data_IF_926404874862
#
_entry.id   IF_926404874862
#
_cell.length_a   1.000
_cell.length_b   1.000
_cell.length_c   1.000
_cell.angle_alpha   90.00
_cell.angle_beta   90.00
_cell.angle_gamma   90.00
#
_symmetry.space_group_name_H-M   'P 1'
#
loop_
_entity.id
_entity.type
_entity.pdbx_description
1 polymer ?
#
# COMPACT_ATOMS: atom_id res chain seq x y z
N UNK A 1 -15.64 -23.03 7.12
CA UNK A 1 -16.03 -21.42 7.92
C UNK A 1 -14.71 -20.64 6.79
N UNK A 2 -14.88 -19.54 6.56
CA UNK A 2 -14.63 -18.50 6.08
C UNK A 2 -13.81 -17.62 7.63
N UNK A 3 -11.87 -18.33 7.53
CA UNK A 3 -11.79 -17.78 8.57
C UNK A 3 -10.85 -16.33 9.12
N UNK A 4 -10.61 -15.63 7.55
CA UNK A 4 -10.63 -14.30 7.20
C UNK A 4 -9.73 -14.19 5.96
N UNK A 5 -9.05 -13.17 5.65
CA UNK A 5 -8.18 -12.50 4.52
C UNK A 5 -7.01 -13.43 4.94
N UNK A 6 -6.23 -14.18 3.73
CA UNK A 6 -5.29 -14.59 3.76
C UNK A 6 -4.24 -13.25 2.80
N UNK A 7 -4.33 -13.66 2.00
CA UNK A 7 -3.92 -11.81 1.31
C UNK A 7 -4.73 -11.07 0.35
N UNK A 8 -4.33 -9.81 0.08
CA UNK A 8 -5.30 -9.18 -1.27
C UNK A 8 -4.05 -8.88 -1.87
N UNK A 9 -4.48 -8.76 -3.30
CA UNK A 9 -3.96 -8.58 -4.65
C UNK A 9 -3.96 -7.49 -5.31
N UNK A 10 -2.67 -6.96 -5.21
CA UNK A 10 -2.81 -5.13 -6.32
C UNK A 10 -2.18 -5.46 -7.11
N UNK A 11 -2.71 -4.78 -8.45
CA UNK A 11 -2.37 -4.85 -9.98
C UNK A 11 -1.13 -4.17 -9.81
N UNK A 12 -0.79 -3.66 -11.02
CA UNK A 12 0.55 -2.74 -11.51
C UNK A 12 0.84 -2.81 -12.86
N UNK A 13 0.84 -1.72 -13.32
CA UNK A 13 1.33 -1.72 -14.93
C UNK A 13 2.15 -2.67 -15.16
N UNK A 14 2.61 -3.58 -16.42
CA UNK A 14 3.65 -3.94 -17.02
C UNK A 14 4.81 -3.67 -16.58
N UNK A 15 6.22 -4.36 -16.75
CA UNK A 15 6.89 -3.82 -16.30
C UNK A 15 7.31 -2.47 -15.40
N UNK A 16 6.56 -2.79 -14.40
CA UNK A 16 6.79 -1.70 -13.40
C UNK A 16 6.46 -2.87 -11.77
N UNK A 17 6.72 -3.97 -11.68
CA UNK A 17 6.43 -4.89 -10.60
C UNK A 17 7.90 -4.87 -9.60
N UNK A 18 9.37 -4.48 -10.50
CA UNK A 18 10.57 -3.93 -9.38
C UNK A 18 10.80 -3.14 -8.84
N UNK A 19 9.12 -2.35 -9.22
CA UNK A 19 8.59 -0.59 -7.85
C UNK A 19 8.27 -1.42 -6.91
N UNK A 20 7.50 -2.04 -6.95
CA UNK A 20 6.64 -2.81 -5.47
C UNK A 20 7.65 -2.89 -4.39
N UNK A 21 9.22 -3.50 -4.09
CA UNK A 21 9.72 -3.56 -3.34
C UNK A 21 10.11 -2.18 -2.72
N UNK A 22 10.63 -1.06 -3.32
CA UNK A 22 10.77 0.35 -2.82
C UNK A 22 9.65 0.98 -2.26
N UNK A 23 8.28 1.17 -3.06
CA UNK A 23 6.83 1.26 -2.36
C UNK A 23 6.98 0.37 -1.03
N UNK A 24 6.29 -0.68 -1.29
CA UNK A 24 5.58 -1.88 -0.11
C UNK A 24 6.69 -2.16 0.68
N UNK A 25 8.12 -2.38 0.04
CA UNK A 25 9.15 -3.07 1.00
C UNK A 25 9.98 -1.84 1.93
N UNK A 26 10.53 -0.63 1.41
CA UNK A 26 11.19 0.12 2.04
C UNK A 26 9.79 1.23 2.77
N UNK A 27 9.12 1.68 1.94
CA UNK A 27 8.16 3.08 2.72
C UNK A 27 7.00 2.63 3.33
N UNK A 28 6.35 1.42 3.15
CA UNK A 28 5.06 0.66 3.90
C UNK A 28 5.97 -0.08 5.28
N UNK A 29 7.04 -0.63 4.70
CA UNK A 29 7.88 -1.53 5.83
C UNK A 29 7.39 -2.83 5.86
N UNK A 30 6.70 -3.07 4.97
CA UNK A 30 6.33 -4.90 5.04
C UNK A 30 7.50 -5.54 4.34
N UNK A 31 7.52 -6.90 5.03
CA UNK A 31 8.52 -8.01 4.48
C UNK A 31 8.85 -8.96 3.23
N UNK A 32 9.55 -8.62 2.63
CA UNK A 32 9.36 -9.28 1.43
C UNK A 32 9.33 -11.00 1.32
N UNK A 33 9.02 -11.45 0.96
CA UNK A 33 8.36 -13.13 0.94
C UNK A 33 8.79 -13.62 -0.21
N UNK A 34 9.67 -15.13 0.15
CA UNK A 34 9.99 -15.53 -1.42
C UNK A 34 9.02 -16.26 -2.16
N UNK A 35 8.95 -15.90 -3.88
CA UNK A 35 7.69 -16.37 -4.05
C UNK A 35 7.99 -17.77 -4.62
N UNK A 36 6.70 -18.31 -5.16
CA UNK A 36 7.66 -19.98 -5.86
C UNK A 36 8.14 -19.63 -7.27
N UNK A 37 9.63 -20.05 -7.59
CA UNK A 37 10.08 -20.27 -8.55
C UNK A 37 9.88 -19.94 -9.97
N UNK A 38 8.65 -20.98 -10.44
CA UNK A 38 7.92 -20.39 -11.39
C UNK A 38 7.05 -19.07 -11.56
N UNK A 39 6.37 -18.51 -10.56
CA UNK A 39 5.69 -17.03 -10.32
C UNK A 39 6.67 -15.72 -10.54
N UNK A 40 8.18 -16.42 -10.15
CA UNK A 40 8.88 -15.05 -9.52
C UNK A 40 9.08 -14.06 -10.72
N UNK A 41 8.85 -13.94 -11.73
CA UNK A 41 8.69 -13.15 -13.04
C UNK A 41 7.54 -11.96 -12.71
N UNK A 42 6.58 -12.55 -12.21
CA UNK A 42 5.25 -12.13 -12.34
C UNK A 42 4.57 -11.75 -10.74
N UNK A 43 5.14 -12.23 -9.69
CA UNK A 43 4.73 -11.83 -8.79
C UNK A 43 5.71 -11.62 -7.50
N UNK A 44 5.68 -10.08 -6.84
CA UNK A 44 6.45 -9.92 -5.51
C UNK A 44 5.34 -9.67 -4.09
N UNK A 45 5.72 -11.15 -3.25
CA UNK A 45 5.02 -11.38 -1.81
C UNK A 45 5.45 -10.32 -1.09
N UNK A 46 4.58 -9.85 0.14
CA UNK A 46 4.92 -9.38 1.18
C UNK A 46 4.21 -9.81 2.38
N UNK A 47 4.81 -9.98 3.46
CA UNK A 47 4.03 -10.47 4.86
C UNK A 47 3.99 -9.04 5.32
N UNK A 48 2.49 -9.26 6.43
CA UNK A 48 2.30 -8.02 6.77
C UNK A 48 2.53 -8.08 8.71
N UNK A 49 3.25 -7.88 8.65
CA UNK A 49 4.04 -8.07 10.01
C UNK A 49 3.88 -9.79 10.68
N UNK A 50 3.10 -9.76 11.77
CA UNK A 50 3.28 -11.36 12.12
C UNK A 50 2.15 -11.60 11.75
N UNK A 51 1.07 -11.34 11.46
CA UNK A 51 -0.17 -11.63 11.07
C UNK A 51 -0.47 -12.76 10.13
N UNK A 52 0.64 -13.62 9.37
CA UNK A 52 -0.04 -14.72 8.55
C UNK A 52 -0.73 -14.45 7.07
N UNK A 53 -0.98 -13.02 6.93
CA UNK A 53 -1.46 -11.88 5.97
C UNK A 53 -0.21 -11.51 4.96
N UNK A 54 -0.65 -11.53 4.07
CA UNK A 54 0.36 -11.00 3.19
C UNK A 54 -0.48 -10.08 1.93
N UNK A 55 0.29 -9.17 1.13
CA UNK A 55 0.36 -7.68 -0.23
C UNK A 55 0.60 -8.98 -0.91
N UNK A 56 0.13 -9.58 -1.92
CA UNK A 56 0.64 -9.74 -3.42
C UNK A 56 0.71 -8.50 -4.30
N UNK A 57 1.63 -8.43 -5.47
CA UNK A 57 1.55 -7.35 -6.11
C UNK A 57 1.64 -8.30 -7.23
N UNK A 58 1.10 -8.11 -8.88
CA UNK A 58 1.31 -8.65 -9.61
C UNK A 58 0.79 -7.35 -10.98
N UNK A 59 1.75 -7.52 -12.37
CA UNK A 59 1.51 -7.13 -13.53
C UNK A 59 -0.78 -7.24 -14.03
N UNK A 60 -1.75 -6.66 -13.99
CA UNK A 60 -2.60 -6.73 -14.58
C UNK A 60 -3.09 -5.53 -15.52
N UNK A 61 -4.03 -5.40 -16.23
CA UNK A 61 -5.22 -4.36 -16.92
C UNK A 61 -4.67 -3.23 -15.75
N UNK A 62 -5.21 -1.74 -16.49
CA UNK A 62 -5.24 -0.63 -16.13
C UNK A 62 -6.53 -0.42 -15.61
N UNK A 63 -7.66 -0.82 -15.82
CA UNK A 63 -8.63 -1.05 -14.98
C UNK A 63 -8.57 -1.49 -13.43
N UNK A 64 -7.72 -2.44 -12.94
CA UNK A 64 -8.14 -2.66 -11.72
C UNK A 64 -6.27 -2.00 -10.86
N UNK A 65 -6.00 -0.75 -11.76
CA UNK A 65 -5.68 0.18 -10.79
C UNK A 65 -5.56 1.74 -11.20
N UNK A 66 -7.10 1.76 -11.75
CA UNK A 66 -7.38 3.42 -12.04
C UNK A 66 -7.16 4.36 -10.62
N UNK A 67 -6.79 5.27 -11.09
CA UNK A 67 -6.80 6.67 -9.69
C UNK A 67 -8.27 6.91 -9.54
N UNK A 68 -9.54 7.02 -10.27
CA UNK A 68 -10.64 7.33 -10.09
C UNK A 68 -11.44 6.18 -9.20
N UNK A 69 -10.82 4.63 -8.99
CA UNK A 69 -10.95 3.65 -8.41
C UNK A 69 -11.10 3.72 -6.89
N UNK A 70 -12.09 3.62 -6.08
CA UNK A 70 -12.63 3.78 -4.52
C UNK A 70 -11.87 2.87 -3.75
N UNK A 71 -12.11 1.31 -4.89
CA UNK A 71 -11.45 0.29 -3.85
C UNK A 71 -10.27 0.20 -3.32
N UNK A 72 -9.99 -0.30 -2.02
CA UNK A 72 -8.83 -0.43 -1.61
C UNK A 72 -8.80 -1.23 -0.10
N UNK A 73 -7.35 -1.93 0.02
CA UNK A 73 -7.30 -2.56 0.76
C UNK A 73 -7.43 -1.48 2.20
N UNK A 74 -7.94 -1.95 3.32
CA UNK A 74 -7.60 -0.99 4.68
C UNK A 74 -6.32 -2.21 5.83
N UNK A 75 -4.99 -1.57 5.93
CA UNK A 75 -4.14 -1.71 6.76
C UNK A 75 -4.16 -1.26 8.17
N UNK A 76 -4.02 -1.68 9.07
CA UNK A 76 -4.03 -2.06 10.77
C UNK A 76 -2.76 -1.59 10.87
N UNK A 77 -2.97 -0.57 11.69
CA UNK A 77 -1.26 -0.29 12.43
C UNK A 77 -1.09 -0.26 14.12
N UNK A 78 -0.52 -0.77 14.50
CA UNK A 78 -0.25 -1.14 15.93
C UNK A 78 -0.45 0.06 16.86
N UNK A 79 0.12 0.99 16.72
CA UNK A 79 0.03 2.67 17.09
C UNK A 79 -0.25 3.82 16.67
N UNK A 80 -0.44 5.01 17.41
CA UNK A 80 -0.79 6.00 16.95
C UNK A 80 0.84 6.57 15.91
N UNK A 81 1.84 6.03 17.07
CA UNK A 81 3.51 6.07 16.57
C UNK A 81 3.67 5.80 15.03
N UNK A 82 3.19 4.11 15.13
CA UNK A 82 3.18 3.67 13.79
C UNK A 82 2.87 4.11 12.35
N UNK A 83 1.26 4.61 12.62
CA UNK A 83 0.41 5.46 12.18
C UNK A 83 0.91 6.13 11.25
N UNK A 84 1.36 7.29 12.38
CA UNK A 84 2.21 9.17 12.21
C UNK A 84 3.41 8.64 11.16
N UNK A 85 4.28 7.55 11.57
CA UNK A 85 5.67 7.27 10.94
C UNK A 85 5.39 6.76 9.48
N UNK A 86 4.22 5.77 9.62
CA UNK A 86 3.76 5.39 8.19
C UNK A 86 3.42 6.80 6.93
N UNK A 87 2.71 7.74 7.73
CA UNK A 87 1.90 8.80 7.02
C UNK A 87 3.36 9.62 6.63
N UNK A 88 4.11 9.55 7.16
CA UNK A 88 5.55 10.66 7.53
C UNK A 88 6.17 9.99 6.27
N UNK A 89 6.52 8.59 5.98
CA UNK A 89 6.99 7.95 5.37
C UNK A 89 7.02 8.12 3.82
N UNK A 90 5.67 7.49 3.45
CA UNK A 90 4.69 7.95 2.32
C UNK A 90 4.96 9.09 1.76
N UNK A 91 4.58 10.25 2.63
CA UNK A 91 4.76 11.64 2.19
C UNK A 91 6.32 12.03 1.57
N UNK A 92 7.09 11.55 2.65
CA UNK A 92 8.37 12.29 2.19
C UNK A 92 9.24 11.25 1.05
N UNK A 93 8.27 10.22 0.69
CA UNK A 93 8.38 9.71 -0.98
C UNK A 93 7.95 10.25 -1.74
N UNK A 94 6.96 10.81 -1.51
CA UNK A 94 5.97 11.67 -2.30
C UNK A 94 6.67 12.86 -2.68
N UNK A 95 7.14 13.47 -2.43
CA UNK A 95 7.89 14.95 -2.18
C UNK A 95 9.01 14.63 -2.79
N UNK A 96 10.11 13.24 -2.47
CA UNK A 96 11.13 13.17 -2.91
C UNK A 96 10.95 12.30 -4.52
N UNK A 97 9.64 11.80 -4.92
CA UNK A 97 9.25 11.50 -6.24
C UNK A 97 10.44 10.47 -6.55
N UNK A 98 10.23 9.99 -8.31
CA UNK A 98 10.54 9.00 -8.69
C UNK A 98 9.65 7.61 -9.18
N UNK A 99 9.92 6.79 -10.04
CA UNK A 99 9.52 5.93 -10.50
C UNK A 99 8.30 5.24 -9.36
N UNK A 100 8.66 4.48 -8.71
CA UNK A 100 7.95 4.32 -7.22
C UNK A 100 7.51 4.99 -6.34
N UNK A 101 7.52 6.69 -6.48
CA UNK A 101 6.60 7.35 -5.70
C UNK A 101 5.38 6.91 -5.65
N UNK A 102 4.86 7.02 -4.64
CA UNK A 102 3.23 7.33 -4.66
C UNK A 102 2.26 8.47 -5.57
N UNK A 103 1.83 8.30 -5.64
CA UNK A 103 0.76 9.32 -7.16
C UNK A 103 -0.07 9.91 -6.06
N UNK A 104 -0.31 9.73 -5.09
CA UNK A 104 -0.88 10.37 -3.83
C UNK A 104 -0.75 10.28 -2.39
N UNK A 105 -0.60 11.08 -1.68
CA UNK A 105 -0.40 11.07 -0.05
C UNK A 105 -1.13 12.20 0.62
N UNK A 106 -1.68 11.18 1.77
CA UNK A 106 -1.93 12.51 2.36
C UNK A 106 -1.10 13.25 3.34
N UNK A 107 -1.12 14.39 3.23
CA UNK A 107 0.08 15.45 4.17
C UNK A 107 0.08 15.18 5.59
N UNK A 108 1.01 15.11 6.66
CA UNK A 108 0.88 14.84 7.59
C UNK A 108 0.61 16.24 8.41
N UNK A 109 -0.09 15.88 9.27
CA UNK A 109 -0.87 17.37 10.17
C UNK A 109 -2.26 17.55 8.90
N UNK A 110 -2.71 17.72 8.11
CA UNK A 110 -3.71 18.05 7.25
C UNK A 110 -4.84 17.16 7.40
N UNK A 111 -5.79 17.30 7.05
CA UNK A 111 -7.31 16.74 6.62
C UNK A 111 -6.66 15.51 5.17
N UNK A 112 -7.02 14.55 6.14
CA UNK A 112 -7.14 13.11 5.08
C UNK A 112 -8.19 13.30 3.95
N UNK A 113 -7.71 12.39 2.86
CA UNK A 113 -8.70 12.69 1.21
C UNK A 113 -9.69 11.55 1.46
N UNK A 114 -9.89 11.42 2.36
CA UNK A 114 -11.10 10.49 2.75
C UNK A 114 -12.62 10.99 3.36
N UNK A 115 -12.75 12.24 3.71
CA UNK A 115 -13.31 13.06 3.76
C UNK A 115 -14.05 12.92 5.22
N UNK A 116 -13.04 12.66 6.40
CA UNK A 116 -12.99 12.05 7.29
C UNK A 116 -12.98 13.12 8.69
N UNK A 117 -14.22 13.56 9.44
CA UNK A 117 -14.35 14.82 10.23
C UNK A 117 -12.67 14.44 11.25
N UNK A 118 -12.68 15.31 12.35
CA UNK A 118 -12.46 14.92 13.72
C UNK A 118 -12.55 13.85 14.37
N UNK A 119 -13.68 13.15 14.64
CA UNK A 119 -14.45 12.19 15.02
C UNK A 119 -13.29 11.18 14.58
N UNK A 120 -12.65 10.76 13.32
CA UNK A 120 -11.48 9.88 12.83
C UNK A 120 -10.08 10.37 12.31
N UNK A 121 -9.56 10.91 13.46
CA UNK A 121 -8.03 11.43 13.51
C UNK A 121 -7.06 10.63 13.23
N UNK A 122 -7.17 9.32 13.01
CA UNK A 122 -5.97 8.20 12.99
C UNK A 122 -6.24 7.21 11.81
N UNK A 123 -6.75 7.90 11.03
CA UNK A 123 -7.07 7.69 9.39
C UNK A 123 -6.19 8.10 8.36
N UNK A 124 -5.77 7.88 7.49
CA UNK A 124 -5.27 8.58 6.28
C UNK A 124 -5.31 7.60 4.95
N UNK A 125 -5.12 8.21 3.62
CA UNK A 125 -4.96 7.63 2.71
C UNK A 125 -3.68 7.87 1.79
N UNK A 126 -3.02 7.05 0.86
CA UNK A 126 -2.62 7.20 -0.18
C UNK A 126 -2.78 6.25 -1.22
N UNK A 127 -1.94 6.68 -2.58
CA UNK A 127 -2.43 5.55 -3.85
C UNK A 127 -0.80 5.51 -3.94
N UNK A 128 -0.40 4.07 -4.46
CA UNK A 128 0.90 3.41 -4.87
C UNK A 128 1.38 4.14 -5.90
N UNK A 129 2.77 3.57 -6.86
CA UNK A 129 3.02 3.85 -7.92
C UNK A 129 2.66 4.03 -9.05
N UNK A 130 1.32 2.62 -9.12
CA UNK A 130 0.67 2.28 -10.31
C UNK A 130 -1.42 3.63 -10.18
N UNK A 131 -1.36 3.76 -8.95
CA UNK A 131 -2.55 4.72 -8.27
C UNK A 131 -3.61 3.84 -7.61
N UNK A 132 -3.52 2.44 -7.04
CA UNK A 132 -4.00 1.95 -6.40
C UNK A 132 -3.94 2.21 -5.32
N UNK A 133 -5.41 2.75 -4.46
CA UNK A 133 -5.92 3.43 -3.07
C UNK A 133 -5.04 2.81 -2.05
N UNK A 134 -4.91 2.75 -1.09
CA UNK A 134 -4.60 2.68 0.47
C UNK A 134 -4.95 2.68 1.10
N UNK A 135 -5.86 2.96 2.07
CA UNK A 135 -6.07 3.05 3.73
C UNK A 135 -5.35 2.71 4.65
N UNK A 136 -4.82 3.42 5.74
CA UNK A 136 -4.53 3.44 7.40
C UNK A 136 -5.14 3.61 8.37
N UNK A 137 -5.45 2.48 8.97
CA UNK A 137 -6.27 2.96 10.07
C UNK A 137 -5.44 2.25 11.53
N UNK A 138 -6.02 3.08 12.79
CA UNK A 138 -5.69 1.94 14.18
C UNK A 138 -6.52 0.62 14.39
#
# INVERSE_FOLDING_TARGET
MIAGIAHVNLTVPENTLHLASEFYGKTLGLTPRAVPSHQRDRLVWFDIGTSGQQVHVAPGPSSDFETSSGRHPCFRLESVEALLQVRQRIWEHFERGGESAPRAADKPGATNSGDQGVEYPERFFARDFAGNRLEFTL
#
